data_IF_885296940157
#
_entry.id   IF_885296940157
#
_cell.length_a   1.000
_cell.length_b   1.000
_cell.length_c   1.000
_cell.angle_alpha   90.00
_cell.angle_beta   90.00
_cell.angle_gamma   90.00
#
_symmetry.space_group_name_H-M   'P 1'
#
loop_
_entity.id
_entity.type
_entity.pdbx_description
1 polymer ?
#
# COMPACT_ATOMS: atom_id res chain seq x y z
N UNK A 1 -3.38 -12.75 -12.18
CA UNK A 1 -3.56 -11.15 -12.07
C UNK A 1 -3.42 -10.88 -10.63
N UNK A 2 -2.23 -10.22 -9.97
CA UNK A 2 -1.49 -9.71 -8.92
C UNK A 2 -2.76 -8.60 -8.42
N UNK A 3 -3.11 -8.22 -7.51
CA UNK A 3 -3.75 -6.99 -6.98
C UNK A 3 -3.58 -6.03 -8.29
N UNK A 4 -4.39 -5.05 -9.24
CA UNK A 4 -4.33 -4.09 -9.94
C UNK A 4 -4.06 -2.55 -8.94
N UNK A 5 -3.53 -2.91 -7.52
CA UNK A 5 -2.95 -1.30 -7.18
C UNK A 5 -2.25 -1.32 -6.35
N UNK A 6 -1.84 -2.74 -6.48
CA UNK A 6 -0.13 -2.49 -5.19
C UNK A 6 0.30 -3.62 -6.35
N UNK A 7 0.03 -4.30 -7.60
CA UNK A 7 1.02 -4.74 -8.40
C UNK A 7 2.41 -5.49 -7.67
N UNK A 8 2.55 -5.85 -6.42
CA UNK A 8 3.02 -6.14 -5.97
C UNK A 8 4.60 -5.10 -5.76
N UNK A 9 4.32 -3.61 -5.99
CA UNK A 9 5.15 -2.84 -6.49
C UNK A 9 5.59 -2.15 -4.73
N UNK A 10 5.04 -2.61 -3.88
CA UNK A 10 5.01 -2.22 -2.12
C UNK A 10 6.55 -3.20 -1.91
N UNK A 11 6.21 -4.11 -2.55
CA UNK A 11 8.38 -5.24 -2.55
C UNK A 11 9.33 -4.19 -2.67
N UNK A 12 9.58 -3.87 -3.10
CA UNK A 12 10.73 -2.95 -3.21
C UNK A 12 11.14 -1.16 -2.49
N UNK A 13 9.99 -1.74 -1.46
CA UNK A 13 10.08 0.12 -0.79
C UNK A 13 10.01 -0.58 1.01
N UNK A 14 10.59 0.42 1.20
CA UNK A 14 10.80 0.45 3.03
C UNK A 14 9.69 1.36 3.25
N UNK A 15 8.22 1.24 3.69
CA UNK A 15 6.95 1.76 3.97
C UNK A 15 6.74 1.15 5.51
N UNK A 16 5.56 1.92 5.53
CA UNK A 16 4.70 1.78 6.86
C UNK A 16 3.55 1.08 5.93
N UNK A 17 2.83 0.15 6.40
CA UNK A 17 1.69 -0.54 5.89
C UNK A 17 0.68 -0.60 7.36
N UNK A 18 -0.70 -0.75 7.30
CA UNK A 18 -1.50 -1.63 8.06
C UNK A 18 -1.19 -2.35 8.70
N UNK A 19 -1.29 -2.79 9.77
CA UNK A 19 -1.11 -3.48 11.07
C UNK A 19 -2.38 -4.85 10.48
N UNK A 20 -2.41 -5.81 10.06
CA UNK A 20 -3.61 -6.72 10.21
C UNK A 20 -4.43 -6.97 11.35
N UNK A 21 -3.08 -7.20 12.43
CA UNK A 21 -3.75 -7.66 13.62
C UNK A 21 -4.05 -6.58 14.48
N UNK A 22 -4.48 -5.31 13.97
CA UNK A 22 -5.51 -4.21 14.03
C UNK A 22 -6.17 -3.91 13.53
N UNK A 23 -6.45 -4.79 12.76
CA UNK A 23 -7.78 -4.54 12.42
C UNK A 23 -9.20 -4.67 12.38
N UNK A 24 -10.15 -3.78 13.37
CA UNK A 24 -11.15 -4.60 13.94
C UNK A 24 -12.21 -5.26 13.02
N UNK A 25 -13.22 -5.53 13.62
CA UNK A 25 -14.30 -6.46 12.67
C UNK A 25 -15.06 -5.53 11.82
N UNK A 26 -15.15 -4.49 11.83
CA UNK A 26 -15.81 -3.48 11.23
C UNK A 26 -15.06 -3.04 9.98
N UNK A 27 -13.32 -3.43 9.60
CA UNK A 27 -12.60 -3.41 8.75
C UNK A 27 -12.01 -1.83 9.12
N UNK A 28 -12.09 -1.18 10.12
CA UNK A 28 -11.36 -0.26 10.44
C UNK A 28 -10.06 -0.34 11.20
N UNK A 29 -9.47 1.07 11.98
CA UNK A 29 -8.21 0.99 12.38
C UNK A 29 -8.28 1.82 13.64
N UNK A 30 -7.54 1.89 15.04
CA UNK A 30 -7.01 3.16 15.79
C UNK A 30 -6.39 3.97 15.08
N UNK A 31 -6.69 5.18 14.62
CA UNK A 31 -5.58 5.69 14.11
C UNK A 31 -4.65 6.86 14.86
N UNK A 32 -5.30 6.57 16.86
CA UNK A 32 -4.64 7.29 17.34
C UNK A 32 -3.51 6.09 18.06
N UNK A 33 -3.53 4.66 17.62
CA UNK A 33 -2.98 3.30 18.48
C UNK A 33 -1.43 3.45 17.06
N UNK A 34 -0.10 3.53 17.70
CA UNK A 34 0.61 3.67 16.72
C UNK A 34 0.92 2.05 16.79
N UNK A 35 0.26 1.10 16.99
CA UNK A 35 0.03 -0.08 16.84
C UNK A 35 -0.49 -0.51 15.68
N UNK A 36 -1.53 0.47 15.02
CA UNK A 36 -2.26 0.35 13.93
C UNK A 36 -1.41 -0.03 11.93
N UNK A 37 -0.08 0.43 12.51
CA UNK A 37 0.65 0.56 11.39
C UNK A 37 1.83 -0.46 11.72
N UNK A 38 2.79 -1.33 10.65
CA UNK A 38 3.42 -1.65 10.86
C UNK A 38 4.79 -1.43 9.83
N UNK A 39 5.94 -1.13 9.97
CA UNK A 39 6.89 -1.12 9.37
C UNK A 39 7.33 -2.14 8.52
N UNK A 40 7.27 -2.12 6.92
CA UNK A 40 7.38 -3.17 6.11
C UNK A 40 9.06 -3.09 5.40
N UNK A 41 9.71 -3.64 5.75
CA UNK A 41 10.72 -3.14 4.79
C UNK A 41 11.17 -3.84 3.40
N UNK A 42 11.97 -3.11 2.30
CA UNK A 42 12.21 -3.82 1.10
C UNK A 42 12.05 -5.37 1.16
N UNK A 43 12.06 -5.80 -0.04
CA UNK A 43 12.61 -7.26 -0.20
C UNK A 43 11.20 -8.31 0.66
N UNK A 44 10.77 -7.90 1.44
CA UNK A 44 9.27 -8.48 2.09
C UNK A 44 8.38 -8.48 1.33
N UNK A 45 7.54 -9.45 1.40
CA UNK A 45 5.97 -9.67 1.05
C UNK A 45 5.23 -8.63 2.01
N UNK A 46 4.08 -8.13 1.12
CA UNK A 46 2.91 -7.46 2.08
C UNK A 46 2.41 -8.14 3.04
N UNK A 47 1.89 -8.26 4.36
CA UNK A 47 1.52 -8.67 4.99
C UNK A 47 -0.39 -8.98 4.92
N UNK A 48 -0.79 -7.90 3.87
CA UNK A 48 -2.34 -8.02 3.46
C UNK A 48 -2.21 -8.92 2.03
N UNK A 49 -0.97 -9.95 1.46
CA UNK A 49 -1.63 -10.02 0.43
C UNK A 49 -1.47 -11.51 0.30
N UNK A 50 -2.78 -12.25 0.07
CA UNK A 50 -3.23 -13.91 -0.12
C UNK A 50 -2.98 -13.93 -1.33
N UNK A 51 -2.88 -15.57 -1.93
CA UNK A 51 -2.85 -16.11 -2.71
C UNK A 51 -4.11 -17.27 -2.82
N UNK A 52 -5.04 -17.02 -4.12
CA UNK A 52 -6.18 -17.67 -4.14
C UNK A 52 -6.06 -18.41 -6.13
N UNK A 53 -6.48 -19.69 -5.58
CA UNK A 53 -6.51 -20.82 -7.08
C UNK A 53 -7.70 -20.33 -7.25
N UNK A 54 -7.62 -20.19 -8.90
CA UNK A 54 -8.42 -19.70 -9.91
C UNK A 54 -9.12 -21.23 -10.03
N UNK A 55 -10.37 -20.78 -9.99
CA UNK A 55 -10.89 -22.50 -11.01
C UNK A 55 -11.17 -22.41 -12.32
N UNK A 56 -10.64 -23.24 -13.23
CA UNK A 56 -10.31 -23.76 -14.40
C UNK A 56 -9.25 -23.21 -14.88
N UNK A 57 -8.31 -22.94 -14.32
CA UNK A 57 -6.70 -22.35 -14.80
C UNK A 57 -5.79 -24.20 -14.07
N UNK A 58 -4.27 -24.51 -14.66
CA UNK A 58 -3.87 -25.05 -14.27
C UNK A 58 -3.35 -24.73 -12.88
N UNK A 59 -3.17 -25.92 -11.95
CA UNK A 59 -3.01 -26.08 -10.62
C UNK A 59 -1.87 -25.29 -9.82
N UNK A 60 -0.89 -24.33 -11.31
CA UNK A 60 0.33 -23.51 -10.92
C UNK A 60 -0.26 -22.03 -10.88
N UNK A 61 -0.85 -21.54 -11.49
CA UNK A 61 -2.07 -20.20 -11.24
C UNK A 61 -2.46 -20.00 -10.31
N UNK A 62 -1.82 -19.20 -9.30
CA UNK A 62 -1.97 -18.34 -8.04
C UNK A 62 -2.87 -17.41 -8.18
N UNK A 63 -3.27 -16.73 -7.90
CA UNK A 63 -3.44 -15.00 -8.22
C UNK A 63 -3.32 -14.57 -6.80
N UNK A 64 -2.87 -13.26 -6.82
CA UNK A 64 -2.15 -12.45 -5.69
C UNK A 64 -3.41 -11.43 -5.51
N UNK A 65 -3.87 -11.43 -4.16
CA UNK A 65 -4.92 -10.61 -3.63
C UNK A 65 -4.76 -9.74 -2.86
N UNK A 66 -4.85 -8.56 -2.21
CA UNK A 66 -4.87 -7.87 -1.39
C UNK A 66 -6.04 -8.13 -0.29
N UNK A 67 -5.72 -8.44 1.05
CA UNK A 67 -6.84 -8.39 1.73
C UNK A 67 -7.78 -7.42 2.66
N UNK A 68 -7.22 -6.62 2.64
CA UNK A 68 -7.65 -4.81 2.96
C UNK A 68 -8.20 -4.22 2.02
N UNK A 69 -8.40 -3.66 0.62
CA UNK A 69 -8.71 -3.08 -0.17
C UNK A 69 -10.10 -2.89 0.15
N UNK A 70 -11.04 -3.73 -0.04
CA UNK A 70 -12.56 -3.50 0.56
C UNK A 70 -12.79 -2.88 1.77
N UNK A 71 -11.78 -2.96 3.09
CA UNK A 71 -11.83 -2.20 4.05
C UNK A 71 -11.80 -0.91 4.35
N UNK A 72 -12.58 -0.35 4.77
CA UNK A 72 -12.16 1.13 5.54
C UNK A 72 -11.07 1.50 6.20
N UNK A 73 -10.02 0.69 6.57
CA UNK A 73 -8.59 1.21 6.79
C UNK A 73 -8.04 1.34 5.95
N UNK A 74 -8.57 0.55 5.00
CA UNK A 74 -7.27 1.11 3.38
C UNK A 74 -7.62 2.72 3.29
N UNK A 75 -8.60 3.28 3.19
CA UNK A 75 -8.48 4.22 2.76
C UNK A 75 -7.67 5.50 3.60
N UNK A 76 -7.39 6.44 3.04
CA UNK A 76 -6.51 7.30 3.69
C UNK A 76 -5.44 6.85 4.16
N UNK A 77 -4.24 4.93 4.39
CA UNK A 77 -3.53 4.56 4.33
C UNK A 77 -2.31 4.71 3.45
N UNK A 78 -1.12 4.96 4.05
CA UNK A 78 -0.20 4.33 2.58
C UNK A 78 -0.36 3.90 1.40
N UNK A 79 -1.29 2.51 2.38
CA UNK A 79 -1.62 1.21 1.07
C UNK A 79 -2.33 1.95 -0.04
N UNK A 80 -3.07 2.84 -0.23
CA UNK A 80 -3.65 3.60 -1.02
C UNK A 80 -2.74 4.77 -1.93
N UNK A 81 -2.02 4.86 -1.44
CA UNK A 81 -0.93 5.89 -2.13
C UNK A 81 -0.18 5.17 -3.48
N UNK A 82 -0.47 3.48 -3.59
CA UNK A 82 -0.17 2.78 -4.66
C UNK A 82 -0.77 2.38 -5.64
N UNK A 83 -0.37 2.66 -7.31
CA UNK A 83 -1.24 2.64 -8.32
C UNK A 83 -0.34 2.60 -9.34
N UNK A 84 -0.59 1.64 -9.99
CA UNK A 84 0.16 0.93 -11.20
C UNK A 84 0.07 1.51 -12.29
N UNK A 85 0.90 2.08 -12.63
CA UNK A 85 0.90 3.70 -13.89
C UNK A 85 1.36 2.40 -14.93
N UNK A 86 1.11 1.86 -15.84
CA UNK A 86 1.36 1.33 -16.96
C UNK A 86 0.97 -0.09 -17.18
N UNK A 87 1.33 -1.16 -18.08
CA UNK A 87 1.15 -2.64 -18.33
C UNK A 87 1.19 -3.32 -17.06
N UNK A 88 0.82 -4.80 -17.20
CA UNK A 88 1.04 -5.38 -15.65
C UNK A 88 2.33 -5.94 -15.50
N UNK A 89 3.20 -5.52 -16.33
CA UNK A 89 4.64 -5.49 -16.00
C UNK A 89 5.80 -4.13 -15.64
N UNK A 90 4.92 -3.26 -15.81
CA UNK A 90 5.38 -1.61 -15.64
C UNK A 90 6.05 -1.62 -14.13
N UNK A 91 6.94 -1.08 -13.71
CA UNK A 91 7.33 -0.53 -12.55
C UNK A 91 6.39 0.31 -11.68
N UNK A 92 5.20 -0.08 -10.92
CA UNK A 92 4.57 0.60 -10.16
C UNK A 92 5.36 2.07 -9.97
N UNK A 93 5.22 3.35 -10.45
CA UNK A 93 5.66 4.58 -9.72
C UNK A 93 4.79 4.79 -9.14
N UNK A 94 4.75 5.70 -7.76
CA UNK A 94 4.03 5.86 -6.44
C UNK A 94 3.92 7.58 -6.92
N UNK A 95 2.77 7.96 -7.75
CA UNK A 95 2.47 9.21 -8.35
C UNK A 95 2.08 10.18 -6.77
N UNK A 96 0.94 9.62 -6.39
CA UNK A 96 0.51 9.91 -4.32
C UNK A 96 1.74 10.54 -3.74
N UNK A 97 2.40 9.50 -3.61
CA UNK A 97 3.64 9.32 -2.72
C UNK A 97 4.47 10.70 -2.76
N UNK A 98 5.32 10.71 -4.19
CA UNK A 98 5.86 11.52 -4.43
C UNK A 98 5.16 13.10 -4.95
N UNK A 99 3.97 13.33 -4.99
CA UNK A 99 2.98 14.39 -4.94
C UNK A 99 3.25 14.64 -3.88
N UNK A 100 2.77 14.15 -2.53
CA UNK A 100 2.86 14.64 -1.58
C UNK A 100 3.70 14.85 -0.39
N UNK A 101 5.35 13.98 -0.99
CA UNK A 101 6.97 14.55 -0.46
C UNK A 101 7.08 16.06 -1.53
N UNK A 102 6.70 16.46 -2.59
CA UNK A 102 6.81 17.70 -3.28
C UNK A 102 5.87 18.68 -2.42
N UNK A 103 4.90 18.28 -1.39
CA UNK A 103 3.97 19.31 -1.64
C UNK A 103 4.91 20.08 0.25
N UNK A 104 5.19 18.75 0.75
CA UNK A 104 5.99 19.17 2.26
C UNK A 104 7.23 20.03 1.96
N UNK A 105 7.66 19.88 0.65
CA UNK A 105 9.14 20.90 0.35
C UNK A 105 8.61 22.10 0.09
N UNK A 106 7.59 22.21 -0.27
CA UNK A 106 7.44 23.61 -0.78
C UNK A 106 6.63 24.12 0.35
N UNK A 107 6.38 23.76 1.51
CA UNK A 107 5.48 24.11 2.65
C UNK A 107 6.84 24.88 3.59
N UNK A 108 8.28 23.82 4.02
CA UNK A 108 9.22 23.98 4.58
C UNK A 108 9.92 25.53 3.83
N UNK A 109 9.32 25.13 2.53
CA UNK A 109 10.54 26.52 1.82
C UNK A 109 9.71 27.87 2.17
N UNK A 110 8.03 27.49 2.67
CA UNK A 110 7.54 28.71 2.89
C UNK A 110 8.05 29.36 4.02
N UNK A 111 7.83 28.46 5.05
CA UNK A 111 8.18 28.76 6.56
C UNK A 111 9.82 29.42 6.36
N UNK A 112 10.82 29.23 5.99
CA UNK A 112 12.12 29.62 5.89
C UNK A 112 11.58 31.09 4.78
N UNK A 113 11.28 31.32 4.43
CA UNK A 113 10.60 32.60 3.79
C UNK A 113 10.12 33.82 4.54
N UNK A 114 9.93 33.33 5.69
CA UNK A 114 9.00 34.42 6.71
C UNK A 114 10.26 34.82 7.75
N UNK A 115 11.31 34.41 7.97
CA UNK A 115 12.34 34.85 8.68
C UNK A 115 12.95 35.78 8.61
#
# INVERSE_FOLDING_TARGET
>A
MICLRCGGCCLHLDIFVINPDHIREDGSIDRLDPCSMIFKPSGLKCPHLFFQSCPGEAEEEKIAVCSIHHLPCYQDSPCQQFEQMGLEDDVCIMSAYFKNLGCREKEKKRDLKKI
#
